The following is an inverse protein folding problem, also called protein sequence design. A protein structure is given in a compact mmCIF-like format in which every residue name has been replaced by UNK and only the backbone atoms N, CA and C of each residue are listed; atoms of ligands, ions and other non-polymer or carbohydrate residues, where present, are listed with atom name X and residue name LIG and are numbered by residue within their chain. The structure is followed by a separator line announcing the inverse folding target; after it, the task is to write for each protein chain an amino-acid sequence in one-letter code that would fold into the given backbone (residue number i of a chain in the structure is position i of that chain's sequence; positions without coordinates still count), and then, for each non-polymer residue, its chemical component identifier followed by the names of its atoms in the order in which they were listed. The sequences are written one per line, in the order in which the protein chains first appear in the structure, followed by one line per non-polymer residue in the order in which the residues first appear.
data_IF_496782623324
#
_entry.id   IF_496782623324
#
_cell.length_a   1.000
_cell.length_b   1.000
_cell.length_c   1.000
_cell.angle_alpha   90.00
_cell.angle_beta   90.00
_cell.angle_gamma   90.00
#
_symmetry.space_group_name_H-M   'P 1'
#
loop_
_entity.id
_entity.type
_entity.pdbx_description
1 polymer ?
#
# COMPACT_ATOMS: atom_id res chain seq x y z
N UNK A 1 -29.00 6.35 -3.40
CA UNK A 1 -29.40 7.37 -2.12
C UNK A 1 -28.32 8.49 -2.70
N UNK A 2 -28.80 9.54 -2.35
CA UNK A 2 -27.70 10.94 -2.28
C UNK A 2 -27.21 11.06 -1.09
N UNK A 3 -25.98 11.51 -1.36
CA UNK A 3 -24.95 11.77 -0.03
C UNK A 3 -24.33 12.94 -0.47
N UNK A 4 -24.11 14.10 0.69
CA UNK A 4 -23.11 15.17 0.31
C UNK A 4 -21.65 14.70 0.51
N UNK A 5 -20.63 15.97 0.41
CA UNK A 5 -19.36 15.26 0.76
C UNK A 5 -19.09 15.09 1.92
N UNK A 6 -20.03 16.23 3.14
CA UNK A 6 -19.42 15.44 4.71
C UNK A 6 -20.04 13.97 4.75
N UNK A 7 -21.23 13.69 4.57
CA UNK A 7 -21.88 12.06 4.68
C UNK A 7 -21.07 11.05 4.31
N UNK A 8 -20.83 11.42 2.87
CA UNK A 8 -19.72 10.25 2.14
C UNK A 8 -18.33 10.43 2.69
N UNK A 9 -17.92 10.97 3.23
CA UNK A 9 -16.68 11.47 3.70
C UNK A 9 -15.91 10.48 4.93
N UNK A 10 -17.76 10.38 5.69
CA UNK A 10 -17.73 9.62 7.04
C UNK A 10 -17.85 8.27 6.79
N UNK A 11 -18.49 7.60 5.28
CA UNK A 11 -18.53 6.62 4.91
C UNK A 11 -17.64 5.83 4.27
N UNK A 12 -16.93 6.81 3.98
CA UNK A 12 -15.56 5.91 3.08
C UNK A 12 -13.97 6.21 4.11
N UNK A 13 -14.73 6.87 5.40
CA UNK A 13 -13.28 7.07 6.56
C UNK A 13 -12.22 8.22 6.08
N UNK A 14 -12.52 9.01 5.33
CA UNK A 14 -11.46 10.27 4.94
C UNK A 14 -12.29 11.41 5.06
N UNK A 15 -11.17 12.50 5.48
CA UNK A 15 -11.63 13.61 5.63
C UNK A 15 -12.73 14.27 4.38
N UNK A 16 -13.45 15.30 4.67
CA UNK A 16 -14.27 16.12 3.67
C UNK A 16 -12.73 17.05 2.82
N UNK A 17 -12.31 17.44 3.78
CA UNK A 17 -11.09 17.95 2.95
C UNK A 17 -10.24 17.32 2.03
N UNK A 18 -9.73 15.72 2.38
CA UNK A 18 -9.45 14.99 1.20
C UNK A 18 -10.99 14.72 -0.22
N UNK A 19 -11.78 14.57 0.22
CA UNK A 19 -12.54 14.50 -1.24
C UNK A 19 -12.69 15.67 -1.85
N UNK A 20 -12.50 17.08 -1.26
CA UNK A 20 -12.42 18.58 -2.17
C UNK A 20 -11.17 18.37 -2.88
N UNK A 21 -10.08 17.79 -2.18
CA UNK A 21 -9.26 17.60 -2.77
C UNK A 21 -9.22 17.30 -4.37
N UNK A 22 -9.52 15.72 -4.01
CA UNK A 22 -10.06 14.75 -4.93
C UNK A 22 -10.60 15.50 -6.47
N UNK A 23 -12.13 16.49 -6.05
CA UNK A 23 -12.59 17.07 -6.35
C UNK A 23 -11.86 18.00 -7.22
N UNK A 24 -11.14 18.42 -6.75
CA UNK A 24 -10.36 19.94 -7.22
C UNK A 24 -9.33 19.14 -8.44
N UNK A 25 -8.74 18.09 -7.91
CA UNK A 25 -7.45 17.33 -8.81
C UNK A 25 -8.08 16.60 -10.26
N UNK A 26 -10.10 16.98 -10.22
CA UNK A 26 -10.40 16.07 -11.22
C UNK A 26 -10.98 14.76 -11.03
N UNK A 27 -10.80 13.98 -9.91
CA UNK A 27 -10.89 12.68 -10.23
C UNK A 27 -12.19 12.08 -9.62
N UNK A 28 -13.42 12.91 -9.47
CA UNK A 28 -14.21 12.78 -9.52
C UNK A 28 -15.54 13.21 -10.36
N UNK A 29 -15.31 13.24 -11.78
CA UNK A 29 -16.10 13.21 -12.81
C UNK A 29 -17.42 13.44 -13.15
N UNK A 30 -17.34 12.00 -12.36
CA UNK A 30 -18.60 10.81 -12.14
C UNK A 30 -20.11 11.37 -11.13
N UNK A 31 -19.56 12.69 -10.29
CA UNK A 31 -20.15 13.06 -9.53
C UNK A 31 -21.17 14.42 -9.87
N UNK A 32 -22.26 13.86 -9.69
CA UNK A 32 -23.78 14.95 -9.85
C UNK A 32 -23.23 15.81 -9.25
N UNK A 33 -24.49 16.73 -10.13
CA UNK A 33 -24.52 18.47 -8.36
C UNK A 33 -25.52 19.03 -8.28
N UNK A 34 -26.07 19.37 -7.34
CA UNK A 34 -27.42 19.79 -7.08
C UNK A 34 -27.46 21.28 -7.79
N UNK A 35 -28.71 21.66 -7.95
CA UNK A 35 -28.96 22.96 -8.48
C UNK A 35 -28.75 23.94 -8.05
N UNK A 36 -28.20 24.26 -6.13
CA UNK A 36 -27.29 24.87 -6.09
C UNK A 36 -25.68 24.76 -5.82
N UNK A 37 -25.20 23.85 -7.09
CA UNK A 37 -23.76 23.44 -7.52
C UNK A 37 -23.57 22.63 -6.57
N UNK A 38 -23.37 22.05 -4.95
CA UNK A 38 -22.75 21.17 -4.23
C UNK A 38 -22.57 20.05 -4.85
N UNK A 39 -21.85 19.02 -4.69
CA UNK A 39 -21.67 17.33 -5.04
C UNK A 39 -22.44 16.36 -4.75
N UNK A 40 -23.06 16.01 -5.14
CA UNK A 40 -24.08 14.76 -4.65
C UNK A 40 -23.73 13.44 -5.14
N UNK A 41 -23.07 12.60 -4.43
CA UNK A 41 -22.49 11.62 -4.79
C UNK A 41 -23.69 10.31 -4.48
N UNK A 42 -23.85 9.26 -5.42
CA UNK A 42 -24.80 7.95 -5.61
C UNK A 42 -23.79 7.25 -4.65
N UNK A 43 -24.64 5.91 -4.45
CA UNK A 43 -24.15 4.79 -3.58
C UNK A 43 -23.23 3.94 -4.86
N UNK A 44 -22.79 4.08 -6.10
CA UNK A 44 -22.58 3.43 -7.05
C UNK A 44 -21.16 4.37 -7.14
N UNK A 45 -20.59 5.92 -6.62
CA UNK A 45 -19.67 6.57 -6.20
C UNK A 45 -18.75 6.24 -5.27
N UNK A 46 -19.10 5.28 -4.28
CA UNK A 46 -18.42 4.57 -3.16
C UNK A 46 -17.69 3.37 -4.30
N UNK A 47 -17.79 2.72 -4.85
CA UNK A 47 -17.08 1.83 -5.22
C UNK A 47 -15.55 2.94 -5.96
N UNK A 48 -15.93 3.97 -6.61
CA UNK A 48 -14.42 4.67 -7.43
C UNK A 48 -13.84 5.26 -5.81
N UNK A 49 -14.69 5.87 -5.10
CA UNK A 49 -14.02 6.19 -3.52
C UNK A 49 -12.45 5.47 -3.17
N UNK A 50 -13.32 4.16 -3.11
CA UNK A 50 -12.82 2.93 -2.29
C UNK A 50 -11.62 2.30 -3.70
N UNK A 51 -11.34 2.67 -4.88
CA UNK A 51 -10.88 1.94 -5.90
C UNK A 51 -9.41 3.56 -5.73
N UNK A 52 -9.97 4.97 -5.86
CA UNK A 52 -9.11 5.43 -5.51
C UNK A 52 -7.97 5.73 -4.58
N UNK A 53 -8.93 5.90 -3.26
CA UNK A 53 -8.11 5.27 -2.26
C UNK A 53 -6.64 4.03 -2.03
N UNK A 54 -7.58 3.02 -2.49
CA UNK A 54 -6.68 1.48 -2.88
C UNK A 54 -5.19 2.10 -3.58
N UNK A 55 -5.57 2.89 -5.10
CA UNK A 55 -4.76 2.66 -5.77
C UNK A 55 -3.61 3.81 -4.97
N UNK A 56 -3.92 4.58 -4.08
CA UNK A 56 -3.20 5.53 -3.66
C UNK A 56 -2.39 5.13 -2.68
N UNK A 57 -2.97 4.13 -1.74
CA UNK A 57 -2.78 3.77 -0.63
C UNK A 57 -1.35 2.52 -1.21
N UNK A 58 -1.30 1.80 -2.38
CA UNK A 58 -0.47 1.17 -3.18
C UNK A 58 0.80 1.90 -3.50
N UNK A 59 0.84 3.58 -4.01
CA UNK A 59 2.03 4.57 -3.98
C UNK A 59 1.44 4.41 -5.73
N UNK A 60 0.34 4.91 -5.69
CA UNK A 60 -0.02 5.07 -7.74
C UNK A 60 -0.07 6.88 -7.28
N UNK A 61 0.71 7.17 -7.90
CA UNK A 61 0.22 9.04 -8.30
C UNK A 61 -1.23 9.40 -8.50
N UNK A 62 -1.48 10.90 -7.46
CA UNK A 62 -2.95 11.09 -8.04
C UNK A 62 -3.00 11.69 -10.14
N UNK A 63 -1.98 11.76 -10.67
CA UNK A 63 -1.79 11.93 -11.74
C UNK A 63 -2.46 10.83 -12.68
N UNK A 64 -2.17 9.79 -12.65
CA UNK A 64 -2.11 8.05 -12.99
C UNK A 64 -3.54 7.69 -12.70
N UNK A 65 -3.81 7.84 -11.17
CA UNK A 65 -5.45 7.87 -10.88
C UNK A 65 -5.88 8.91 -11.96
N UNK A 66 -6.37 9.85 -11.86
CA UNK A 66 -6.56 10.46 -13.18
C UNK A 66 -6.95 9.96 -14.18
N UNK A 67 -5.78 9.29 -14.68
CA UNK A 67 -5.87 9.05 -16.46
C UNK A 67 -6.69 7.38 -16.66
N UNK A 68 -6.52 6.82 -15.41
CA UNK A 68 -7.46 6.01 -15.28
C UNK A 68 -8.91 6.50 -15.02
N UNK A 69 -9.25 7.08 -14.59
CA UNK A 69 -10.76 7.68 -14.24
C UNK A 69 -11.26 8.74 -15.61
N UNK A 70 -9.91 9.35 -16.27
CA UNK A 70 -10.47 9.85 -17.76
C UNK A 70 -10.70 8.53 -18.69
N UNK A 71 -10.17 7.78 -18.55
CA UNK A 71 -10.07 6.25 -19.46
C UNK A 71 -11.02 5.67 -19.14
N UNK A 72 -11.63 5.61 -17.79
CA UNK A 72 -12.92 5.20 -17.78
C UNK A 72 -14.45 5.85 -18.10
N UNK A 73 -14.14 6.98 -18.21
CA UNK A 73 -15.41 8.23 -18.53
C UNK A 73 -15.33 8.07 -20.20
N UNK A 74 -14.41 7.76 -21.33
CA UNK A 74 -14.54 7.11 -22.35
C UNK A 74 -15.05 5.94 -22.56
N UNK A 75 -15.06 4.83 -21.48
CA UNK A 75 -16.09 3.71 -21.88
C UNK A 75 -15.12 2.74 -22.14
N UNK A 76 -16.17 1.56 -23.03
CA UNK A 76 -15.67 0.64 -23.18
C UNK A 76 -14.37 0.20 -24.41
N UNK A 77 -13.93 1.62 -25.00
CA UNK A 77 -12.95 1.71 -25.91
C UNK A 77 -11.61 1.64 -25.51
N UNK A 78 -11.66 1.57 -24.33
CA UNK A 78 -9.93 1.68 -23.10
C UNK A 78 -9.92 0.91 -22.38
N UNK A 79 -10.58 -0.42 -22.24
CA UNK A 79 -10.74 -1.51 -21.30
C UNK A 79 -9.21 -2.08 -21.47
N UNK A 80 -8.47 -2.00 -22.40
CA UNK A 80 -7.31 -2.74 -22.53
C UNK A 80 -6.05 -1.80 -21.51
N UNK A 81 -6.09 -0.63 -22.03
CA UNK A 81 -5.80 0.55 -21.29
C UNK A 81 -5.91 0.72 -19.97
N UNK A 82 -7.12 0.60 -19.43
CA UNK A 82 -7.35 0.84 -17.68
C UNK A 82 -6.83 -0.65 -17.59
N UNK A 83 -7.14 -2.27 -18.14
CA UNK A 83 -6.22 -3.45 -17.45
C UNK A 83 -4.72 -2.92 -17.49
N UNK A 84 -4.24 -2.83 -18.42
CA UNK A 84 -2.79 -2.26 -18.34
C UNK A 84 -2.07 -1.76 -17.42
N UNK A 85 -2.94 -0.79 -16.69
CA UNK A 85 -2.76 0.38 -15.54
C UNK A 85 -2.69 -0.55 -14.68
N UNK A 86 -3.76 -1.50 -14.05
CA UNK A 86 -3.84 -2.55 -12.96
C UNK A 86 -3.06 -3.79 -12.63
N UNK A 87 -2.69 -4.45 -14.43
CA UNK A 87 -1.70 -5.42 -14.03
C UNK A 87 -0.27 -4.34 -13.82
N UNK A 88 -0.06 -3.47 -14.35
CA UNK A 88 1.25 -2.44 -13.94
C UNK A 88 1.57 -2.46 -12.13
N UNK A 89 0.09 -1.59 -11.91
CA UNK A 89 0.14 -1.50 -10.17
C UNK A 89 0.13 -2.77 -9.23
N UNK A 90 -0.48 -4.16 -9.80
CA UNK A 90 -0.26 -5.09 -9.05
C UNK A 90 0.93 -5.27 -9.22
N UNK A 91 1.65 -5.62 -10.53
CA UNK A 91 3.06 -6.39 -10.39
C UNK A 91 4.33 -5.22 -9.76
N UNK A 92 3.96 -3.91 -9.80
CA UNK A 92 4.84 -3.09 -8.58
C UNK A 92 4.47 -3.31 -7.28
N UNK A 93 3.53 -3.87 -6.83
CA UNK A 93 2.96 -3.80 -5.28
C UNK A 93 3.06 -5.32 -4.91
N UNK A 94 3.85 -6.22 -6.00
CA UNK A 94 4.04 -7.45 -5.48
C UNK A 94 5.82 -7.39 -5.30
N UNK A 95 6.25 -6.60 -5.98
CA UNK A 95 7.71 -6.43 -5.66
C UNK A 95 7.77 -5.97 -4.50
N UNK A 96 6.99 -5.05 -4.18
CA UNK A 96 7.14 -4.08 -3.12
C UNK A 96 6.54 -5.03 -1.59
N UNK A 97 5.79 -6.25 -1.74
CA UNK A 97 5.31 -7.09 -0.62
C UNK A 97 6.68 -7.83 -0.72
N UNK A 98 7.25 -8.72 -1.83
CA UNK A 98 9.02 -9.13 -1.62
C UNK A 98 9.68 -8.32 -1.08
N UNK A 99 10.13 -7.08 -1.47
CA UNK A 99 10.83 -6.70 -0.81
C UNK A 99 10.64 -6.08 1.04
N UNK A 100 9.52 -6.02 1.50
CA UNK A 100 8.79 -5.62 2.86
C UNK A 100 9.20 -7.02 3.36
N UNK A 101 8.88 -8.23 2.92
CA UNK A 101 8.88 -9.66 3.32
C UNK A 101 10.31 -10.25 3.62
N UNK A 102 11.94 -9.70 2.85
CA UNK A 102 12.72 -9.79 2.91
C UNK A 102 13.69 -9.18 4.14
N UNK A 103 13.00 -7.27 3.92
CA UNK A 103 13.16 -6.82 5.46
C UNK A 103 12.89 -7.21 6.56
N UNK A 104 11.73 -7.40 6.44
CA UNK A 104 10.95 -8.38 7.85
C UNK A 104 11.06 -9.22 8.33
N UNK A 105 12.15 -10.06 7.20
CA UNK A 105 13.39 -11.16 7.84
C UNK A 105 14.39 -10.46 9.15
N UNK A 106 14.94 -9.91 8.59
CA UNK A 106 16.05 -8.96 9.31
C UNK A 106 15.91 -8.51 10.16
N UNK A 107 14.33 -8.19 10.63
CA UNK A 107 13.70 -7.59 11.64
C UNK A 107 14.06 -8.59 12.66
N UNK A 108 13.36 -9.58 12.28
CA UNK A 108 12.76 -10.90 13.38
C UNK A 108 14.33 -11.61 13.36
N UNK A 109 14.93 -11.40 12.87
CA UNK A 109 16.48 -11.91 13.10
C UNK A 109 16.80 -10.89 14.37
N UNK A 110 17.09 -9.72 13.94
CA UNK A 110 17.38 -8.66 15.40
C UNK A 110 16.81 -8.83 16.33
N UNK A 111 15.19 -8.87 16.00
CA UNK A 111 14.91 -9.23 17.41
C UNK A 111 15.15 -10.65 18.06
N UNK A 112 14.83 -11.63 17.60
CA UNK A 112 15.87 -13.13 18.42
C UNK A 112 16.99 -12.58 18.69
N UNK A 113 17.76 -12.03 18.09
CA UNK A 113 19.08 -11.55 18.32
C UNK A 113 19.07 -10.92 19.27
N UNK A 114 18.22 -9.73 19.98
CA UNK A 114 18.64 -8.66 20.90
C UNK A 114 17.64 -9.19 22.67
N UNK A 115 16.54 -10.44 22.05
CA UNK A 115 15.95 -10.97 23.05
C UNK A 115 16.95 -12.18 23.37
N UNK A 116 17.93 -12.70 22.95
CA UNK A 116 19.05 -13.60 23.21
C UNK A 116 19.67 -13.31 24.23
N UNK A 117 20.38 -12.18 23.87
CA UNK A 117 21.03 -10.88 24.60
C UNK A 117 20.57 -10.77 25.85
N UNK A 118 19.84 -10.08 25.61
CA UNK A 118 18.99 -10.03 27.32
C UNK A 118 18.97 -10.83 28.19
N UNK A 119 18.43 -12.21 27.59
CA UNK A 119 18.63 -13.05 28.64
C UNK A 119 19.76 -13.58 29.10
N UNK A 120 20.70 -13.82 28.20
CA UNK A 120 22.28 -13.50 28.65
C UNK A 120 23.15 -12.92 29.41
N UNK A 121 22.14 -11.06 29.54
CA UNK A 121 22.77 -10.05 29.83
C UNK A 121 24.26 -9.83 29.00
N UNK A 122 24.25 -10.44 27.75
CA UNK A 122 25.43 -9.92 26.97
C UNK A 122 25.07 -10.58 25.08
N UNK A 123 25.64 -9.49 24.41
CA UNK A 123 25.69 -9.61 22.73
C UNK A 123 26.69 -11.33 22.45
N UNK A 124 27.50 -11.54 23.09
CA UNK A 124 28.67 -12.58 23.16
C UNK A 124 28.39 -13.78 23.36
N UNK A 125 26.62 -13.88 23.44
CA UNK A 125 26.07 -15.30 23.60
C UNK A 125 26.12 -15.49 21.86
N UNK A 126 25.99 -14.60 20.95
CA UNK A 126 25.73 -15.21 20.10
C UNK A 126 26.61 -15.66 18.92
N UNK A 127 28.12 -15.78 19.96
CA UNK A 127 29.55 -16.44 19.82
C UNK A 127 29.03 -18.13 19.58
N UNK A 128 28.59 -18.31 20.76
CA UNK A 128 28.28 -19.45 20.98
C UNK A 128 26.87 -20.63 20.82
N UNK A 129 26.21 -19.54 20.35
CA UNK A 129 25.11 -19.98 20.01
C UNK A 129 24.98 -20.61 18.85
N UNK A 130 25.07 -22.43 18.49
CA UNK A 130 24.38 -22.93 17.43
C UNK A 130 23.80 -22.92 16.59
N UNK A 131 23.56 -23.46 15.66
CA UNK A 131 22.50 -23.13 14.24
C UNK A 131 21.36 -23.84 14.61
N UNK A 132 21.49 -24.98 14.95
CA UNK A 132 20.53 -25.64 15.62
C UNK A 132 19.45 -24.97 16.55
N UNK A 133 19.97 -23.89 17.37
CA UNK A 133 18.94 -23.53 18.50
C UNK A 133 18.40 -22.29 17.54
N UNK A 134 18.96 -21.66 16.40
CA UNK A 134 17.65 -20.42 16.13
C UNK A 134 16.78 -21.09 15.63
N UNK A 135 16.07 -20.52 15.08
CA UNK A 135 14.25 -20.37 14.64
C UNK A 135 14.38 -20.77 13.41
N UNK A 136 14.11 -21.22 12.92
CA UNK A 136 13.92 -21.90 11.33
C UNK A 136 14.09 -20.91 9.96
N UNK A 137 12.80 -19.84 10.43
CA UNK A 137 12.49 -19.13 9.55
C UNK A 137 13.49 -17.86 9.30
N UNK A 138 14.66 -17.93 10.44
CA UNK A 138 15.48 -16.53 10.16
C UNK A 138 17.20 -17.05 10.38
N UNK A 139 17.26 -18.81 9.99
CA UNK A 139 18.59 -19.04 10.05
C UNK A 139 19.22 -18.63 8.66
N UNK A 140 18.28 -18.70 7.08
CA UNK A 140 18.90 -18.26 6.13
C UNK A 140 19.56 -16.85 6.38
N UNK A 141 18.91 -15.90 7.02
CA UNK A 141 19.81 -14.47 7.35
C UNK A 141 21.01 -14.29 7.68
N UNK A 142 21.02 -15.35 8.63
CA UNK A 142 22.13 -15.44 9.40
C UNK A 142 23.56 -15.89 8.74
N UNK A 143 23.31 -16.79 8.04
CA UNK A 143 24.37 -16.82 7.10
C UNK A 143 24.64 -16.33 5.79
N UNK A 144 23.55 -15.62 5.14
CA UNK A 144 23.18 -14.36 4.35
C UNK A 144 24.65 -13.15 5.11
N UNK A 145 24.21 -12.92 6.52
CA UNK A 145 24.91 -11.84 6.70
C UNK A 145 26.21 -11.86 7.07
N UNK A 146 26.80 -13.60 7.50
CA UNK A 146 27.96 -14.23 7.58
C UNK A 146 28.92 -13.95 5.78
N UNK A 147 28.28 -14.13 5.04
CA UNK A 147 29.01 -14.54 3.66
C UNK A 147 29.07 -12.47 3.20
N UNK A 148 28.35 -12.16 3.52
CA UNK A 148 28.77 -10.30 3.48
C UNK A 148 30.11 -9.92 4.00
N UNK A 149 30.02 -10.42 5.24
CA UNK A 149 31.19 -10.21 6.26
C UNK A 149 32.53 -10.96 5.94
N UNK A 150 32.49 -11.73 4.85
CA UNK A 150 33.99 -12.79 4.41
C UNK A 150 33.85 -12.00 2.81
N UNK A 151 32.99 -10.77 2.88
CA UNK A 151 33.90 -10.09 1.70
C UNK A 151 34.86 -8.89 1.42
N UNK A 152 34.66 -8.60 2.91
CA UNK A 152 36.13 -7.14 3.36
C UNK A 152 36.72 -8.29 4.15
#
# INVERSE_FOLDING_TARGET
MYYTIGEIAKKVNVSPHTLRFYAKEGLLPFVERSESGIRMFKDEDFQWLMIIECLKKAGMPIKDIKTLIDLTMEGDSTIEQRLEIFKRQKESLEKQIAQLQETLKLLKYKCWYYETAKNAGTCAVHNTIKIEDIPEDIRPIKENIKKVRSLY
#
